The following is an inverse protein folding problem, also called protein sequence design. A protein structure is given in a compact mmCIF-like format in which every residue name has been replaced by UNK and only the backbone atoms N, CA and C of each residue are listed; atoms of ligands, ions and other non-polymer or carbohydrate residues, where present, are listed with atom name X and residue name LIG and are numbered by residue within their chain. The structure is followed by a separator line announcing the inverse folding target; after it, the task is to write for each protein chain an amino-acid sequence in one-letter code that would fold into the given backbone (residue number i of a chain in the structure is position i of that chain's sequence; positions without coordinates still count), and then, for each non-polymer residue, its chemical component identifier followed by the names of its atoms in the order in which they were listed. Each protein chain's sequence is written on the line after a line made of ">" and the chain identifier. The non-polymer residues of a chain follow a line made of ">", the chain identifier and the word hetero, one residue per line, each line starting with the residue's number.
data_IF_892424784966
#
_entry.id   IF_892424784966
#
_cell.length_a   1.000
_cell.length_b   1.000
_cell.length_c   1.000
_cell.angle_alpha   90.00
_cell.angle_beta   90.00
_cell.angle_gamma   90.00
#
_symmetry.space_group_name_H-M   'P 1'
#
loop_
_entity.id
_entity.type
_entity.pdbx_description
1 polymer ?
#
# COMPACT_ATOMS: atom_id res chain seq x y z
N UNK A 1 -24.63 14.51 7.16
CA UNK A 1 -22.80 14.54 7.07
C UNK A 1 -22.68 13.38 7.17
N UNK A 2 -21.55 13.58 6.50
CA UNK A 2 -20.99 11.43 6.00
C UNK A 2 -19.82 11.21 7.05
N UNK A 3 -20.40 9.57 7.62
CA UNK A 3 -19.61 9.52 9.11
C UNK A 3 -18.14 9.18 8.89
N UNK A 4 -17.78 8.97 7.49
CA UNK A 4 -16.76 8.36 6.83
C UNK A 4 -15.81 9.76 6.69
N UNK A 5 -16.03 10.79 6.93
CA UNK A 5 -15.32 12.12 6.90
C UNK A 5 -14.76 12.22 8.63
N UNK A 6 -14.69 11.63 9.54
CA UNK A 6 -14.49 11.47 10.80
C UNK A 6 -13.52 10.75 11.38
N UNK A 7 -12.33 10.04 9.71
CA UNK A 7 -11.69 9.21 9.87
C UNK A 7 -10.24 10.53 9.66
N UNK A 8 -8.82 10.05 10.89
CA UNK A 8 -7.78 10.47 11.25
C UNK A 8 -7.39 11.64 10.37
N UNK A 9 -7.22 10.92 9.05
CA UNK A 9 -6.70 11.25 7.49
C UNK A 9 -6.91 12.39 7.16
N UNK A 10 -8.15 13.22 7.89
CA UNK A 10 -9.29 13.88 6.92
C UNK A 10 -9.33 15.36 8.06
N UNK A 11 -8.68 15.08 9.56
CA UNK A 11 -8.37 16.41 10.17
C UNK A 11 -8.00 17.52 9.66
N UNK A 12 -6.86 17.64 8.34
CA UNK A 12 -6.46 18.94 7.60
C UNK A 12 -7.59 19.48 6.81
N UNK A 13 -8.90 18.44 6.75
CA UNK A 13 -9.67 19.07 5.93
C UNK A 13 -10.89 19.55 6.85
N UNK A 14 -10.99 19.68 8.14
CA UNK A 14 -12.40 19.92 8.86
C UNK A 14 -13.28 21.17 8.78
N UNK A 15 -12.11 22.30 8.57
CA UNK A 15 -12.41 23.59 7.92
C UNK A 15 -13.18 23.73 6.99
N UNK A 16 -13.05 23.14 5.88
CA UNK A 16 -13.76 23.25 4.66
C UNK A 16 -15.00 21.90 4.86
N UNK A 17 -15.00 20.85 5.90
CA UNK A 17 -15.97 20.25 6.08
C UNK A 17 -17.33 20.82 6.70
N UNK A 18 -16.68 21.71 7.58
CA UNK A 18 -17.42 22.54 8.99
C UNK A 18 -18.06 24.12 7.80
N UNK A 19 -17.45 24.87 6.72
CA UNK A 19 -17.51 25.61 5.35
C UNK A 19 -19.03 24.84 4.81
N UNK A 20 -18.66 23.69 4.44
CA UNK A 20 -19.93 23.23 3.26
C UNK A 20 -20.90 22.61 4.58
N UNK A 21 -20.78 22.19 5.45
CA UNK A 21 -21.81 22.20 6.53
C UNK A 21 -22.75 23.70 6.79
N UNK A 22 -22.37 24.63 7.04
CA UNK A 22 -22.89 25.86 7.39
C UNK A 22 -23.71 26.43 6.03
N UNK A 23 -22.79 25.79 4.99
CA UNK A 23 -23.47 26.45 3.63
C UNK A 23 -24.70 25.60 3.36
N UNK A 24 -24.80 24.17 3.39
CA UNK A 24 -25.79 23.27 3.62
C UNK A 24 -27.04 23.76 4.84
N UNK A 25 -26.47 24.21 5.64
CA UNK A 25 -27.66 24.52 6.90
C UNK A 25 -28.17 25.71 6.63
N UNK A 26 -27.53 26.80 5.80
CA UNK A 26 -28.46 28.04 5.70
C UNK A 26 -29.61 27.99 5.38
N UNK A 27 -29.63 27.71 3.76
CA UNK A 27 -31.19 27.47 3.31
C UNK A 27 -30.87 26.44 2.74
N UNK A 28 -32.17 25.72 1.68
CA UNK A 28 -32.08 24.80 0.96
C UNK A 28 -31.99 25.05 -0.57
N UNK A 29 -32.55 26.44 -0.98
CA UNK A 29 -32.58 26.77 -2.54
C UNK A 29 -30.96 26.90 -2.29
N UNK A 30 -29.72 27.37 -2.22
CA UNK A 30 -28.70 27.92 -1.91
C UNK A 30 -27.50 26.17 -2.26
N UNK A 31 -28.18 25.17 -1.86
CA UNK A 31 -28.06 23.95 -1.52
C UNK A 31 -28.03 23.44 -3.60
N UNK A 32 -29.70 24.18 -4.08
CA UNK A 32 -30.11 22.93 -5.12
C UNK A 32 -29.88 23.96 -5.88
N UNK A 33 -29.52 25.18 -5.88
CA UNK A 33 -29.13 26.09 -7.10
C UNK A 33 -27.89 26.02 -7.19
N UNK A 34 -26.47 25.21 -6.31
CA UNK A 34 -25.42 25.01 -6.40
C UNK A 34 -24.58 26.51 -5.59
N UNK A 35 -25.18 27.16 -5.14
CA UNK A 35 -24.68 28.00 -4.32
C UNK A 35 -23.37 27.65 -3.12
N UNK A 36 -23.03 26.48 -3.29
CA UNK A 36 -22.46 25.99 -1.88
C UNK A 36 -21.04 25.30 -2.94
N UNK A 37 -21.20 25.64 -4.30
CA UNK A 37 -20.22 24.80 -4.85
C UNK A 37 -18.55 25.08 -4.96
N UNK A 38 -17.96 26.01 -4.32
CA UNK A 38 -16.61 27.11 -4.29
C UNK A 38 -15.87 26.08 -2.76
N UNK A 39 -16.95 25.97 -1.63
CA UNK A 39 -16.56 25.13 -0.70
C UNK A 39 -16.46 23.67 -0.89
N UNK A 40 -17.10 23.28 -1.69
CA UNK A 40 -17.47 21.76 -2.33
C UNK A 40 -15.89 21.67 -3.06
N UNK A 41 -16.44 22.36 -3.95
CA UNK A 41 -14.84 22.25 -5.06
C UNK A 41 -13.23 22.14 -3.97
N UNK A 42 -13.33 23.03 -3.27
CA UNK A 42 -12.63 23.15 -1.95
C UNK A 42 -12.43 21.84 -0.98
N UNK A 43 -13.08 21.61 -0.62
CA UNK A 43 -12.96 20.29 0.04
C UNK A 43 -12.70 18.85 -0.71
N UNK A 44 -13.21 18.96 -1.88
CA UNK A 44 -13.24 17.91 -3.28
C UNK A 44 -11.36 17.61 -2.90
N UNK A 45 -11.11 19.07 -3.45
CA UNK A 45 -9.49 19.00 -3.63
C UNK A 45 -9.20 18.41 -2.48
N UNK A 46 -8.72 18.78 -1.21
CA UNK A 46 -8.18 18.56 -0.38
C UNK A 46 -8.66 17.13 0.05
N UNK A 47 -9.68 16.84 0.18
CA UNK A 47 -10.09 15.28 0.67
C UNK A 47 -9.16 14.24 -0.54
N UNK A 48 -9.06 14.75 -1.85
CA UNK A 48 -8.05 13.84 -2.80
C UNK A 48 -6.52 14.19 -2.46
N UNK A 49 -5.83 15.42 -2.03
CA UNK A 49 -5.04 15.14 -1.62
C UNK A 49 -4.81 14.12 -0.28
N UNK A 50 -5.48 14.57 0.82
CA UNK A 50 -5.49 13.30 1.40
C UNK A 50 -5.33 11.95 1.41
N UNK A 51 -5.98 11.41 0.32
CA UNK A 51 -5.83 10.15 -0.30
C UNK A 51 -4.77 9.80 -0.50
N UNK A 52 -4.46 10.62 -1.12
CA UNK A 52 -2.66 10.69 -2.33
C UNK A 52 -1.64 10.58 -1.11
N UNK A 53 -1.72 11.81 -0.03
CA UNK A 53 -0.67 11.26 0.84
C UNK A 53 -0.85 9.99 1.81
N UNK A 54 -2.00 9.74 2.12
CA UNK A 54 -2.10 8.39 2.52
C UNK A 54 -1.57 7.04 1.50
N UNK A 55 -2.18 6.95 0.47
CA UNK A 55 -1.70 6.28 -0.31
C UNK A 55 -0.35 5.76 -0.25
N UNK A 56 0.63 7.11 -0.32
CA UNK A 56 2.31 7.25 -0.64
C UNK A 56 2.32 6.73 0.89
N UNK A 57 2.35 6.97 1.56
CA UNK A 57 2.97 6.44 3.50
C UNK A 57 2.33 4.76 3.56
N UNK A 58 1.49 4.42 2.56
CA UNK A 58 1.07 2.87 2.75
C UNK A 58 2.01 2.10 1.86
N UNK A 59 2.28 2.65 0.68
CA UNK A 59 3.64 2.12 -0.71
C UNK A 59 4.61 1.89 0.41
N UNK A 60 5.04 3.12 1.22
CA UNK A 60 6.68 3.41 1.87
C UNK A 60 6.22 2.39 2.79
N UNK A 61 5.20 2.23 3.92
CA UNK A 61 4.99 1.17 4.62
C UNK A 61 5.03 -0.21 4.46
N UNK A 62 4.66 -0.49 3.25
CA UNK A 62 4.72 -1.50 2.49
C UNK A 62 5.78 -2.28 1.59
N UNK A 63 6.58 -0.89 1.22
CA UNK A 63 7.78 -1.60 0.95
C UNK A 63 9.29 -1.96 1.34
N UNK A 64 8.79 -0.60 3.42
CA UNK A 64 9.54 -1.19 4.42
C UNK A 64 9.17 -2.44 4.57
N UNK A 65 7.91 -3.44 4.63
CA UNK A 65 7.80 -4.76 5.36
C UNK A 65 7.98 -5.35 4.38
N UNK A 66 8.10 -5.47 3.03
CA UNK A 66 8.75 -6.04 1.91
C UNK A 66 10.26 -6.27 2.06
N UNK A 67 11.07 -5.09 2.58
CA UNK A 67 12.10 -5.41 2.72
C UNK A 67 12.74 -5.98 3.72
N UNK A 68 12.00 -5.92 5.19
CA UNK A 68 12.01 -6.51 6.36
C UNK A 68 11.60 -8.21 5.99
N UNK A 69 10.88 -8.43 5.16
CA UNK A 69 10.62 -9.71 4.86
C UNK A 69 11.43 -10.57 4.31
N UNK A 70 11.87 -10.11 3.46
CA UNK A 70 12.72 -10.71 2.22
C UNK A 70 14.74 -10.57 2.75
N UNK A 71 14.73 -10.03 3.65
CA UNK A 71 15.96 -9.92 4.49
C UNK A 71 15.66 -11.36 5.70
N UNK A 72 14.63 -11.37 6.24
CA UNK A 72 14.29 -12.36 7.42
C UNK A 72 14.26 -13.95 6.53
N UNK A 73 13.69 -13.96 5.22
CA UNK A 73 14.28 -15.00 4.24
C UNK A 73 15.54 -15.50 3.67
N UNK A 74 16.46 -14.13 3.30
CA UNK A 74 17.55 -14.64 3.59
C UNK A 74 18.21 -15.17 4.58
N UNK A 75 18.36 -14.24 5.39
CA UNK A 75 18.82 -14.74 6.83
C UNK A 75 18.14 -16.43 6.85
N UNK A 76 16.86 -16.96 6.95
CA UNK A 76 16.79 -18.30 6.78
C UNK A 76 17.09 -19.00 6.16
N UNK A 77 17.36 -18.92 4.83
CA UNK A 77 18.33 -19.41 3.98
C UNK A 77 19.73 -19.35 3.96
N UNK A 78 20.34 -18.79 4.30
CA UNK A 78 21.91 -18.45 5.07
C UNK A 78 22.23 -19.23 6.01
N UNK A 79 20.96 -19.62 6.97
CA UNK A 79 21.02 -20.52 8.06
C UNK A 79 20.76 -22.02 7.57
N UNK A 80 19.41 -22.37 6.84
CA UNK A 80 19.30 -23.51 6.61
C UNK A 80 20.36 -24.05 5.52
N UNK A 81 20.92 -23.48 4.77
CA UNK A 81 21.94 -23.71 3.37
C UNK A 81 23.45 -23.37 4.17
N UNK A 82 23.90 -22.48 5.28
CA UNK A 82 25.04 -21.64 5.17
C UNK A 82 26.10 -23.07 5.59
N UNK A 83 26.14 -23.97 5.97
CA UNK A 83 27.07 -25.26 6.45
C UNK A 83 26.59 -26.13 5.00
N UNK A 84 25.32 -26.50 5.24
CA UNK A 84 24.71 -27.42 4.33
C UNK A 84 24.40 -27.10 2.99
N UNK A 85 24.53 -26.03 2.31
CA UNK A 85 24.30 -25.62 0.88
C UNK A 85 25.38 -26.21 -0.46
N UNK A 86 26.66 -26.10 0.63
CA UNK A 86 27.95 -26.70 0.01
C UNK A 86 27.54 -28.13 -0.10
N UNK A 87 27.58 -28.91 0.64
CA UNK A 87 26.90 -30.33 0.97
C UNK A 87 25.74 -31.11 -0.25
N UNK A 88 24.64 -29.92 -0.39
CA UNK A 88 23.43 -30.17 -1.09
C UNK A 88 24.05 -30.08 -2.42
N UNK A 89 24.70 -29.24 -2.55
CA UNK A 89 25.28 -28.80 -3.70
C UNK A 89 26.49 -29.73 -4.52
N UNK A 90 27.16 -30.60 -3.57
CA UNK A 90 27.96 -31.67 -3.73
C UNK A 90 27.64 -32.95 -4.07
N UNK A 91 26.33 -32.60 -3.39
CA UNK A 91 25.00 -34.35 -3.68
C UNK A 91 24.54 -33.91 -4.67
N UNK A 92 23.88 -32.87 -5.18
CA UNK A 92 23.34 -32.93 -6.12
C UNK A 92 24.04 -33.16 -7.38
N UNK A 93 25.62 -32.49 -7.40
CA UNK A 93 26.70 -33.15 -8.32
C UNK A 93 26.96 -34.20 -8.64
N UNK A 94 27.19 -34.83 -7.52
CA UNK A 94 27.62 -36.24 -7.46
C UNK A 94 25.95 -36.95 -8.04
N UNK A 95 24.94 -36.55 -8.01
CA UNK A 95 23.47 -37.69 -8.23
C UNK A 95 23.56 -37.08 -9.81
N UNK A 96 23.52 -36.15 -10.16
CA UNK A 96 23.96 -35.75 -11.87
C UNK A 96 25.43 -36.54 -12.41
N UNK A 97 26.03 -36.49 -11.78
CA UNK A 97 27.38 -37.34 -12.10
C UNK A 97 27.20 -38.96 -12.70
N UNK A 98 25.72 -39.48 -11.55
CA UNK A 98 25.98 -40.58 -11.22
C UNK A 98 24.61 -41.09 -12.49
N UNK A 99 24.10 -40.49 -12.96
CA UNK A 99 23.02 -40.36 -14.18
C UNK A 99 23.25 -39.41 -15.28
N UNK A 100 23.53 -40.22 -15.80
CA UNK A 100 24.07 -39.58 -17.37
C UNK A 100 23.12 -39.83 -18.57
N UNK A 101 22.29 -40.74 -18.44
CA UNK A 101 20.82 -41.18 -18.83
C UNK A 101 19.35 -40.27 -18.57
N UNK A 102 19.75 -39.35 -19.25
CA UNK A 102 17.97 -38.68 -19.05
C UNK A 102 17.91 -37.77 -20.52
N UNK A 103 19.49 -37.01 -20.33
CA UNK A 103 19.28 -35.96 -21.76
C UNK A 103 19.46 -36.10 -23.23
N UNK A 104 18.88 -37.33 -23.87
CA UNK A 104 18.67 -37.95 -25.12
C UNK A 104 17.51 -38.20 -25.21
N UNK A 105 16.63 -37.63 -25.76
CA UNK A 105 15.39 -38.10 -27.04
C UNK A 105 14.90 -37.11 -27.60
N UNK A 106 15.13 -36.99 -28.99
CA UNK A 106 14.23 -36.22 -29.78
C UNK A 106 12.90 -35.86 -29.24
#
# INVERSE_FOLDING_TARGET
>A
MHPQLQAQRFHSCLDLIQALDKCHQAEFYKKAFGYCNNEKEELSKCLHEARLADQKDNILKNKEKRKMIDQKWKQIEEEEFGEDAILKKIIQRHAAKQNPKSSSTD
#
